data_IF_145781272223
#
_entry.id   IF_145781272223
#
_cell.length_a   1.000
_cell.length_b   1.000
_cell.length_c   1.000
_cell.angle_alpha   90.00
_cell.angle_beta   90.00
_cell.angle_gamma   90.00
#
_symmetry.space_group_name_H-M   'P 1'
#
loop_
_entity.id
_entity.type
_entity.pdbx_description
1 polymer ?
#
# COMPACT_ATOMS: atom_id res chain seq x y z
N UNK A 1 12.41 -9.01 -9.67
CA UNK A 1 12.09 -9.32 -9.06
C UNK A 1 10.57 -9.87 -9.32
N UNK A 2 9.80 -10.99 -8.67
CA UNK A 2 8.87 -11.77 -9.01
C UNK A 2 7.42 -10.88 -9.79
N UNK A 3 7.59 -11.52 -10.82
CA UNK A 3 6.04 -10.98 -11.05
C UNK A 3 5.16 -10.57 -10.07
N UNK A 4 4.88 -8.87 -9.64
CA UNK A 4 4.02 -8.68 -8.52
C UNK A 4 3.13 -8.89 -8.51
N UNK A 5 1.61 -9.62 -9.43
CA UNK A 5 0.77 -10.11 -9.39
C UNK A 5 1.07 -11.45 -8.89
N UNK A 6 1.81 -12.22 -9.33
CA UNK A 6 2.42 -13.44 -7.79
C UNK A 6 2.69 -13.19 -6.52
N UNK A 7 3.30 -12.14 -6.66
CA UNK A 7 3.74 -11.95 -5.31
C UNK A 7 2.44 -11.39 -4.75
N UNK A 8 1.67 -10.58 -4.73
CA UNK A 8 0.35 -10.04 -4.12
C UNK A 8 -0.35 -11.40 -3.91
N UNK A 9 -0.50 -12.21 -4.70
CA UNK A 9 -1.67 -13.29 -4.82
C UNK A 9 -1.12 -14.37 -3.64
N UNK A 10 0.25 -14.68 -3.43
CA UNK A 10 0.84 -15.35 -2.26
C UNK A 10 0.71 -14.26 -1.05
N UNK A 11 0.82 -13.37 -1.21
CA UNK A 11 0.52 -12.37 -0.05
C UNK A 11 -0.66 -12.45 1.02
N UNK A 12 -1.77 -12.38 0.22
CA UNK A 12 -3.11 -12.32 -0.07
C UNK A 12 -3.68 -14.33 0.35
N UNK A 13 -2.88 -15.26 -0.04
CA UNK A 13 -2.99 -16.54 0.85
C UNK A 13 -2.17 -16.60 2.01
N UNK A 14 -1.82 -15.80 2.74
CA UNK A 14 -1.07 -15.32 3.90
C UNK A 14 0.40 -16.08 4.12
N UNK A 15 1.21 -15.60 2.88
CA UNK A 15 2.82 -15.94 2.58
C UNK A 15 3.51 -15.29 3.06
N UNK A 16 3.89 -14.91 4.44
CA UNK A 16 4.52 -13.99 5.16
C UNK A 16 5.97 -13.13 4.29
N UNK A 17 6.59 -14.15 3.60
CA UNK A 17 7.59 -13.69 2.94
C UNK A 17 7.13 -12.64 1.76
N UNK A 18 6.21 -12.91 1.16
CA UNK A 18 5.46 -12.48 0.13
C UNK A 18 4.96 -10.56 0.64
N UNK A 19 4.19 -10.85 1.58
CA UNK A 19 3.85 -9.43 2.11
C UNK A 19 5.08 -8.87 3.02
N UNK A 20 6.02 -9.62 3.33
CA UNK A 20 7.11 -8.53 3.94
C UNK A 20 8.06 -8.00 2.30
N UNK A 21 7.83 -8.69 1.19
CA UNK A 21 8.32 -8.15 -0.03
C UNK A 21 7.72 -6.90 -0.51
N UNK A 22 6.55 -6.83 -0.39
CA UNK A 22 5.67 -6.01 -0.77
C UNK A 22 5.64 -4.65 0.29
N UNK A 23 5.95 -4.83 1.74
CA UNK A 23 6.29 -3.91 2.51
C UNK A 23 7.69 -3.19 2.14
N UNK A 24 8.25 -4.08 2.08
CA UNK A 24 9.96 -3.42 1.38
C UNK A 24 9.31 -2.50 0.12
N UNK A 25 8.86 -2.86 -0.65
CA UNK A 25 9.07 -2.68 -1.93
C UNK A 25 8.15 -1.32 -2.04
N UNK A 26 7.07 -1.15 -1.26
CA UNK A 26 6.46 0.22 -0.82
C UNK A 26 7.05 1.12 -0.35
N UNK A 27 7.96 0.69 0.46
CA UNK A 27 8.30 1.76 1.94
C UNK A 27 9.31 2.95 1.30
N UNK A 28 9.64 3.19 0.06
CA UNK A 28 10.20 4.40 -0.47
C UNK A 28 8.59 5.19 -0.33
N UNK A 29 8.07 4.70 -0.84
CA UNK A 29 6.45 6.02 -0.91
C UNK A 29 5.65 6.33 0.39
N UNK A 30 5.80 5.42 1.16
CA UNK A 30 5.00 5.43 2.28
C UNK A 30 6.37 6.57 3.24
N UNK A 31 7.42 6.10 3.21
CA UNK A 31 8.60 7.35 4.09
C UNK A 31 8.58 8.91 3.12
N UNK A 32 8.05 8.64 1.99
CA UNK A 32 8.31 10.27 0.85
C UNK A 32 6.58 10.44 1.65
N UNK A 33 5.92 10.06 2.05
CA UNK A 33 4.70 10.35 2.03
C UNK A 33 4.21 11.07 3.75
N UNK A 34 5.14 9.81 4.56
CA UNK A 34 5.06 10.45 5.90
C UNK A 34 5.90 11.75 6.23
N UNK A 35 7.05 11.62 5.31
CA UNK A 35 8.40 12.75 5.57
C UNK A 35 7.60 14.51 5.33
N UNK A 36 6.22 14.55 4.83
CA UNK A 36 5.09 15.75 4.44
C UNK A 36 3.86 15.64 5.62
N UNK A 37 4.21 14.98 6.49
CA UNK A 37 3.45 14.67 7.82
C UNK A 37 3.86 15.07 8.69
N UNK A 38 3.27 16.01 10.31
CA UNK A 38 4.24 16.13 10.88
C UNK A 38 3.52 15.51 12.18
N UNK A 39 2.94 14.13 12.13
CA UNK A 39 2.34 13.04 12.68
C UNK A 39 4.02 11.85 12.32
N UNK A 40 4.06 11.44 13.46
CA UNK A 40 4.85 10.44 13.67
C UNK A 40 4.27 9.00 13.40
N UNK A 41 2.50 8.65 13.61
CA UNK A 41 1.50 7.57 13.09
C UNK A 41 1.95 7.43 11.76
N UNK A 42 1.93 8.57 11.18
CA UNK A 42 1.95 8.25 9.47
C UNK A 42 2.24 7.03 8.92
N UNK A 43 3.56 7.08 9.40
CA UNK A 43 4.65 5.96 8.51
C UNK A 43 3.33 3.96 9.26
N UNK A 44 3.22 4.04 10.34
CA UNK A 44 2.87 2.92 10.97
C UNK A 44 1.09 2.81 10.14
N UNK A 45 0.56 3.56 9.74
CA UNK A 45 -0.83 3.42 9.34
C UNK A 45 -1.12 3.32 8.26
N UNK A 46 -0.25 4.25 7.38
CA UNK A 46 0.09 3.49 6.44
C UNK A 46 0.17 2.46 6.14
N UNK A 47 1.40 1.64 6.69
CA UNK A 47 2.32 0.40 6.61
C UNK A 47 0.99 -0.33 7.36
N UNK A 48 0.31 -0.09 8.12
CA UNK A 48 -1.23 -1.06 8.33
C UNK A 48 -2.49 -0.73 6.99
N UNK A 49 -2.25 0.44 6.56
CA UNK A 49 -3.04 0.32 5.44
C UNK A 49 -3.00 -0.51 4.04
N UNK A 50 -1.55 -0.30 3.94
CA UNK A 50 -1.10 -1.16 2.76
C UNK A 50 -1.15 -2.46 2.62
N UNK A 51 -1.14 -3.50 4.20
CA UNK A 51 -1.11 -4.72 4.50
C UNK A 51 -2.71 -4.78 4.19
N UNK A 52 -3.56 -4.05 4.89
CA UNK A 52 -4.99 -4.46 4.72
C UNK A 52 -5.30 -4.36 3.22
N UNK A 53 -4.46 -3.31 2.25
CA UNK A 53 -5.09 -3.53 0.82
C UNK A 53 -4.75 -4.61 0.26
N UNK A 54 -4.00 -5.06 1.06
CA UNK A 54 -2.87 -6.29 -0.13
C UNK A 54 -3.59 -7.55 0.48
N UNK A 55 -4.53 -7.69 1.82
CA UNK A 55 -5.09 -9.11 2.05
C UNK A 55 -6.68 -8.92 1.32
N UNK A 56 -7.08 -7.48 1.29
CA UNK A 56 -8.55 -7.21 0.60
C UNK A 56 -8.65 -6.69 -0.93
N UNK A 57 -8.02 -6.77 -1.54
CA UNK A 57 -7.59 -6.48 -3.26
C UNK A 57 -8.55 -7.54 -3.58
N UNK A 58 -9.31 -7.27 -4.81
CA UNK A 58 -10.14 -7.89 -5.83
C UNK A 58 -9.26 -7.76 -6.49
N UNK A 59 -8.47 -8.89 -7.21
CA UNK A 59 -7.46 -8.76 -8.57
C UNK A 59 -8.49 -9.02 -9.37
N UNK A 60 -9.67 -10.13 -9.16
CA UNK A 60 -10.46 -10.24 -10.57
C UNK A 60 -11.23 -9.03 -10.92
N UNK A 61 -11.15 -7.97 -10.11
CA UNK A 61 -12.16 -6.36 -10.47
C UNK A 61 -10.76 -5.68 -10.91
N UNK A 62 -9.61 -5.91 -10.96
CA UNK A 62 -8.55 -5.35 -11.78
C UNK A 62 -8.35 -5.56 -13.52
N UNK A 63 -8.87 -4.51 -14.35
CA UNK A 63 -8.73 -4.56 -15.86
C UNK A 63 -7.59 -5.27 -16.60
N UNK A 64 -6.09 -4.33 -15.73
CA UNK A 64 -4.91 -4.04 -15.94
C UNK A 64 -4.20 -4.64 -14.74
N UNK A 65 -3.67 -5.85 -15.02
CA UNK A 65 -2.64 -6.84 -13.69
C UNK A 65 -1.01 -6.58 -14.04
N UNK A 66 -0.98 -5.73 -15.33
CA UNK A 66 0.61 -5.83 -14.98
C UNK A 66 1.38 -4.87 -13.80
N UNK A 67 2.61 -5.39 -13.98
CA UNK A 67 3.03 -4.56 -12.51
C UNK A 67 3.15 -3.21 -12.71
N UNK A 68 3.09 -2.43 -13.82
CA UNK A 68 2.99 -1.26 -13.52
C UNK A 68 1.50 -0.56 -13.36
N UNK A 69 0.71 -1.30 -14.14
CA UNK A 69 -0.98 -0.73 -12.99
C UNK A 69 -1.11 -1.35 -11.71
N UNK A 70 -0.15 -2.15 -10.96
CA UNK A 70 -0.30 -2.37 -9.84
C UNK A 70 0.14 -1.74 -8.87
N UNK A 71 1.25 -1.51 -9.21
CA UNK A 71 2.15 -0.27 -8.55
C UNK A 71 1.41 0.77 -8.35
N UNK A 72 0.81 1.23 -9.78
CA UNK A 72 0.36 2.95 -9.74
C UNK A 72 -1.12 2.60 -8.51
N UNK A 73 -1.65 1.42 -9.11
CA UNK A 73 -3.15 1.33 -8.04
C UNK A 73 -2.85 1.41 -6.65
N UNK A 74 -1.85 0.78 -6.10
CA UNK A 74 -1.32 0.69 -4.39
C UNK A 74 -0.85 2.42 -3.87
N UNK A 75 -0.23 2.78 -5.15
CA UNK A 75 0.57 4.01 -4.99
C UNK A 75 -0.90 4.84 -4.85
N UNK A 76 -1.72 5.26 -5.88
CA UNK A 76 -2.65 6.03 -5.65
C UNK A 76 -3.38 5.62 -4.61
N UNK A 77 -3.97 4.39 -3.95
CA UNK A 77 -4.66 3.86 -2.47
C UNK A 77 -3.78 4.69 -1.60
N UNK A 78 -2.48 4.41 -1.34
CA UNK A 78 -1.65 4.97 -0.19
C UNK A 78 -1.91 6.86 -0.10
N UNK A 79 -1.99 7.28 -1.28
CA UNK A 79 -2.24 8.75 -1.46
C UNK A 79 -3.43 9.20 -1.12
N UNK A 80 -4.16 8.69 -1.38
CA UNK A 80 -5.40 8.61 -0.79
C UNK A 80 -5.77 8.38 0.15
N UNK A 81 -5.39 7.81 1.26
CA UNK A 81 -5.25 7.25 2.60
C UNK A 81 -4.46 8.14 3.29
N UNK A 82 -3.13 8.90 2.90
CA UNK A 82 -2.96 10.11 3.41
C UNK A 82 -4.07 11.18 3.10
N UNK A 83 -4.41 11.26 1.91
CA UNK A 83 -5.02 12.83 2.10
C UNK A 83 -6.45 12.86 3.30
N UNK A 84 -7.35 11.19 3.29
CA UNK A 84 -8.27 10.82 4.28
C UNK A 84 -7.77 11.09 5.47
N UNK A 85 -6.46 10.72 6.09
CA UNK A 85 -6.00 11.25 7.59
C UNK A 85 -5.57 12.69 7.70
N UNK A 86 -5.05 13.11 6.62
CA UNK A 86 -4.92 14.50 6.62
C UNK A 86 -6.27 15.48 7.02
N UNK A 87 -7.46 15.18 6.24
CA UNK A 87 -8.47 16.13 6.17
C UNK A 87 -9.01 15.43 7.74
N UNK A 88 -8.98 14.70 8.06
CA UNK A 88 -9.69 13.79 9.59
C UNK A 88 -8.83 15.19 10.60
N UNK A 89 -7.34 15.44 10.21
CA UNK A 89 -6.35 15.97 11.49
C UNK A 89 -6.37 17.57 11.20
N UNK A 90 -7.61 17.80 10.19
CA UNK A 90 -7.58 19.82 9.94
C UNK A 90 -9.06 19.58 10.58
N UNK A 91 -10.19 18.51 11.29
CA UNK A 91 -11.03 18.74 11.88
C UNK A 91 -11.31 18.60 13.39
N UNK A 92 -9.72 18.54 14.20
CA UNK A 92 -9.75 18.70 15.68
C UNK A 92 -9.24 19.86 15.81
#
# INVERSE_FOLDING_TARGET
MPDLYKVIKKAKMGENQSLESLIVKFQPIINSISWRCKSEYVRTDLTIFLIKLIKNIKLNCIENLSDGALVKYIQKSLYREYYRMNKSNLKK
#
